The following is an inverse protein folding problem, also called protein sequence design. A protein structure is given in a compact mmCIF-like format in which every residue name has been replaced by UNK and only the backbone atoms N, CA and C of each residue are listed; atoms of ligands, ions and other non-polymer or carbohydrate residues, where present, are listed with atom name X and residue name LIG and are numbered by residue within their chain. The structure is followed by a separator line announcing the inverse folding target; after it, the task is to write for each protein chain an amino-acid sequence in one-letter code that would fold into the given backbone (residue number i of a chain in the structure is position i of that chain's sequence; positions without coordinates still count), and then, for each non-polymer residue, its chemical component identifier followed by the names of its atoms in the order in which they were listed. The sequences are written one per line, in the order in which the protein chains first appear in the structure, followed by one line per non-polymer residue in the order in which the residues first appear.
data_IF_917803322856
#
_entry.id   IF_917803322856
#
_cell.length_a   1.000
_cell.length_b   1.000
_cell.length_c   1.000
_cell.angle_alpha   90.00
_cell.angle_beta   90.00
_cell.angle_gamma   90.00
#
_symmetry.space_group_name_H-M   'P 1'
#
loop_
_entity.id
_entity.type
_entity.pdbx_description
1 polymer ?
#
# COMPACT_ATOMS: atom_id res chain seq x y z
N UNK A 1 -32.33 1.87 -76.81
CA UNK A 1 -31.32 1.06 -76.72
C UNK A 1 -31.12 1.92 -75.56
N UNK A 2 -30.93 2.82 -75.28
CA UNK A 2 -30.08 4.13 -74.68
C UNK A 2 -30.30 4.02 -72.67
N UNK A 3 -31.07 3.02 -72.43
CA UNK A 3 -31.30 2.84 -70.98
C UNK A 3 -30.40 1.87 -70.60
N UNK A 4 -30.73 0.66 -71.83
CA UNK A 4 -29.82 -0.56 -71.06
C UNK A 4 -28.33 -0.49 -71.11
N UNK A 5 -27.60 0.52 -71.54
CA UNK A 5 -26.73 0.94 -71.19
C UNK A 5 -25.78 1.83 -70.28
N UNK A 6 -27.05 2.60 -69.82
CA UNK A 6 -27.05 3.21 -68.50
C UNK A 6 -27.17 2.60 -67.27
N UNK A 7 -27.95 1.30 -67.32
CA UNK A 7 -28.57 0.24 -66.79
C UNK A 7 -26.91 -0.40 -66.15
N UNK A 8 -26.80 -1.06 -67.49
CA UNK A 8 -25.15 -1.45 -66.96
C UNK A 8 -23.97 -1.08 -66.55
N UNK A 9 -23.75 0.45 -66.90
CA UNK A 9 -22.66 1.26 -66.26
C UNK A 9 -22.58 1.33 -64.90
N UNK A 10 -24.20 1.59 -64.55
CA UNK A 10 -24.10 1.56 -63.34
C UNK A 10 -24.42 0.40 -62.60
N UNK A 11 -24.67 -0.59 -62.98
CA UNK A 11 -24.05 -2.12 -62.30
C UNK A 11 -22.79 -1.65 -61.99
N UNK A 12 -22.35 -2.42 -63.53
CA UNK A 12 -20.69 -2.07 -63.31
C UNK A 12 -19.70 -1.51 -61.90
N UNK A 13 -20.00 -0.06 -61.97
CA UNK A 13 -19.62 0.76 -61.40
C UNK A 13 -20.18 0.07 -59.92
N UNK A 14 -21.61 -0.22 -59.43
CA UNK A 14 -21.82 -1.10 -58.39
C UNK A 14 -20.57 -2.34 -57.59
N UNK A 15 -20.79 -2.99 -58.86
CA UNK A 15 -19.88 -4.44 -58.40
C UNK A 15 -18.41 -3.89 -58.57
N UNK A 16 -17.74 -2.72 -59.25
CA UNK A 16 -16.79 -2.06 -58.52
C UNK A 16 -16.44 -2.00 -57.65
N UNK A 17 -17.70 -1.22 -56.83
CA UNK A 17 -17.70 -0.41 -55.65
C UNK A 17 -17.94 -1.70 -54.54
N UNK A 18 -19.08 -2.62 -55.06
CA UNK A 18 -19.15 -3.79 -54.01
C UNK A 18 -17.89 -4.94 -53.99
N UNK A 19 -16.99 -4.82 -54.45
CA UNK A 19 -15.84 -5.75 -54.63
C UNK A 19 -15.09 -4.57 -54.44
N UNK A 20 -14.90 -3.62 -53.78
CA UNK A 20 -13.98 -2.65 -53.91
C UNK A 20 -13.02 -3.07 -52.45
N UNK A 21 -11.59 -3.70 -52.57
CA UNK A 21 -10.87 -4.15 -51.62
C UNK A 21 -10.61 -3.58 -50.54
N UNK A 22 -10.86 -2.15 -50.39
CA UNK A 22 -11.07 -0.95 -49.55
C UNK A 22 -11.93 -1.19 -48.15
N UNK A 23 -13.33 -1.93 -48.49
CA UNK A 23 -13.74 -2.36 -47.77
C UNK A 23 -13.98 -3.62 -46.87
N UNK A 24 -12.91 -4.40 -47.71
CA UNK A 24 -12.07 -6.14 -47.37
C UNK A 24 -11.26 -5.68 -46.32
N UNK A 25 -10.56 -3.94 -46.24
CA UNK A 25 -9.58 -3.68 -45.49
C UNK A 25 -9.55 -3.54 -44.31
N UNK A 26 -11.26 -2.56 -44.25
CA UNK A 26 -12.03 -2.12 -42.99
C UNK A 26 -12.01 -3.69 -42.32
N UNK A 27 -12.86 -4.21 -43.05
CA UNK A 27 -13.20 -5.71 -42.19
C UNK A 27 -11.94 -6.62 -41.79
N UNK A 28 -10.69 -6.54 -42.65
CA UNK A 28 -9.65 -7.54 -42.23
C UNK A 28 -8.82 -6.64 -40.78
N UNK A 29 -9.13 -5.46 -40.75
CA UNK A 29 -8.54 -4.26 -39.70
C UNK A 29 -9.50 -4.71 -38.70
N UNK A 30 -10.31 -4.48 -39.02
CA UNK A 30 -11.59 -5.30 -37.30
C UNK A 30 -11.25 -5.96 -37.13
N UNK A 31 -10.76 -7.79 -38.01
CA UNK A 31 -11.14 -8.64 -37.57
C UNK A 31 -9.45 -8.95 -36.65
N UNK A 32 -8.62 -8.19 -37.47
CA UNK A 32 -7.09 -8.42 -36.95
C UNK A 32 -7.31 -8.22 -35.02
N UNK A 33 -8.11 -6.86 -35.42
CA UNK A 33 -8.23 -5.96 -34.10
C UNK A 33 -9.00 -6.44 -33.19
N UNK A 34 -9.77 -7.72 -33.34
CA UNK A 34 -10.48 -8.40 -32.69
C UNK A 34 -9.50 -9.67 -32.18
N UNK A 35 -9.25 -9.91 -33.33
CA UNK A 35 -7.48 -10.97 -32.89
C UNK A 35 -7.17 -11.24 -31.58
N UNK A 36 -6.14 -9.23 -31.53
CA UNK A 36 -5.57 -9.21 -31.29
C UNK A 36 -6.15 -8.39 -29.42
N UNK A 37 -7.30 -7.78 -29.52
CA UNK A 37 -8.43 -7.96 -28.07
C UNK A 37 -8.42 -9.22 -27.95
N UNK A 38 -8.46 -10.38 -28.70
CA UNK A 38 -8.74 -11.72 -27.78
C UNK A 38 -7.50 -12.25 -27.28
N UNK A 39 -6.24 -12.35 -28.01
CA UNK A 39 -4.94 -12.71 -27.34
C UNK A 39 -4.70 -11.67 -26.11
N UNK A 40 -4.88 -10.55 -25.96
CA UNK A 40 -4.80 -9.79 -25.24
C UNK A 40 -5.79 -10.11 -23.89
N UNK A 41 -6.94 -10.18 -24.18
CA UNK A 41 -7.65 -11.13 -23.39
C UNK A 41 -7.30 -12.26 -22.66
N UNK A 42 -6.79 -13.14 -23.49
CA UNK A 42 -6.19 -14.93 -23.14
C UNK A 42 -4.99 -14.41 -22.17
N UNK A 43 -4.11 -13.64 -22.67
CA UNK A 43 -3.20 -13.13 -21.88
C UNK A 43 -3.18 -12.34 -20.08
N UNK A 44 -3.75 -11.67 -20.11
CA UNK A 44 -4.68 -11.16 -18.91
C UNK A 44 -5.43 -12.16 -17.87
N UNK A 45 -6.04 -13.18 -19.25
CA UNK A 45 -6.78 -14.19 -17.97
C UNK A 45 -6.17 -15.04 -17.25
N UNK A 46 -5.19 -15.53 -18.03
CA UNK A 46 -3.77 -15.92 -17.32
C UNK A 46 -2.78 -15.62 -16.46
N UNK A 47 -2.14 -14.61 -16.73
CA UNK A 47 -1.84 -13.56 -15.85
C UNK A 47 -2.22 -13.44 -14.71
N UNK A 48 -4.11 -13.00 -14.51
CA UNK A 48 -4.51 -12.67 -13.43
C UNK A 48 -4.94 -14.07 -12.61
N UNK A 49 -5.07 -15.23 -13.02
CA UNK A 49 -4.92 -16.58 -12.60
C UNK A 49 -3.74 -16.61 -12.06
N UNK A 50 -2.60 -17.01 -12.44
CA UNK A 50 -1.43 -16.76 -11.90
C UNK A 50 -1.31 -16.16 -10.86
N UNK A 51 -1.43 -14.67 -10.98
CA UNK A 51 -1.27 -14.12 -9.84
C UNK A 51 -2.05 -13.71 -8.90
N UNK A 52 -3.99 -14.33 -8.96
CA UNK A 52 -4.51 -13.97 -7.50
C UNK A 52 -4.53 -15.47 -7.23
N UNK A 53 -4.64 -16.83 -7.78
CA UNK A 53 -4.66 -18.19 -7.36
C UNK A 53 -3.57 -18.34 -7.32
N UNK A 54 -2.75 -19.05 -7.81
CA UNK A 54 -1.50 -19.75 -7.90
C UNK A 54 -0.66 -19.13 -6.96
N UNK A 55 -0.20 -18.29 -6.89
CA UNK A 55 0.50 -17.56 -5.62
C UNK A 55 -0.27 -17.33 -4.65
N UNK A 56 -0.88 -16.96 -4.30
CA UNK A 56 -2.05 -17.84 -3.13
C UNK A 56 -2.20 -19.52 -2.55
N UNK A 57 -1.79 -20.00 -2.95
CA UNK A 57 -1.70 -21.68 -3.27
C UNK A 57 -3.48 -22.14 -3.62
N UNK A 58 -3.96 -21.38 -4.48
CA UNK A 58 -5.24 -21.95 -4.61
C UNK A 58 -4.95 -22.28 -6.28
N UNK A 59 -6.04 -23.80 -6.34
CA UNK A 59 -5.88 -23.97 -8.15
C UNK A 59 -4.88 -24.34 -8.66
N UNK A 60 -4.17 -25.33 -8.12
CA UNK A 60 -2.63 -25.52 -8.27
C UNK A 60 -3.20 -27.17 -8.99
N UNK A 61 -4.35 -27.56 -9.34
CA UNK A 61 -4.40 -28.99 -9.71
C UNK A 61 -4.25 -29.07 -11.19
N UNK A 62 -4.18 -28.19 -12.11
CA UNK A 62 -3.90 -27.90 -13.14
C UNK A 62 -1.81 -28.12 -13.86
N UNK A 63 -1.78 -27.93 -12.70
CA UNK A 63 0.13 -27.42 -12.97
C UNK A 63 0.76 -28.94 -12.76
N UNK A 64 1.82 -29.09 -13.23
CA UNK A 64 2.82 -29.88 -13.34
C UNK A 64 3.79 -29.99 -12.13
N UNK A 65 4.49 -31.10 -11.49
CA UNK A 65 5.00 -31.17 -10.30
C UNK A 65 6.24 -30.09 -10.79
N UNK A 66 7.24 -29.49 -11.96
CA UNK A 66 7.95 -28.91 -12.26
C UNK A 66 7.74 -27.63 -12.23
N UNK A 67 6.61 -27.25 -12.47
CA UNK A 67 5.62 -25.85 -12.53
C UNK A 67 5.77 -25.49 -11.05
N UNK A 68 4.88 -26.02 -9.72
CA UNK A 68 4.80 -26.23 -9.25
C UNK A 68 6.07 -25.75 -8.14
N UNK A 69 7.41 -26.73 -8.10
CA UNK A 69 8.69 -26.39 -7.75
C UNK A 69 9.13 -24.88 -8.32
N UNK A 70 8.95 -24.71 -9.46
CA UNK A 70 9.63 -23.38 -9.91
C UNK A 70 9.00 -22.55 -9.14
N UNK A 71 7.25 -22.53 -8.95
CA UNK A 71 6.14 -21.50 -8.16
C UNK A 71 7.00 -21.13 -6.28
N UNK A 72 7.42 -22.53 -5.98
CA UNK A 72 7.82 -22.32 -4.72
C UNK A 72 8.97 -22.13 -4.69
N UNK A 73 9.81 -22.39 -5.31
CA UNK A 73 11.34 -21.00 -5.25
C UNK A 73 10.95 -19.52 -5.33
N UNK A 74 10.02 -19.44 -6.48
CA UNK A 74 9.92 -17.85 -6.90
C UNK A 74 9.43 -17.23 -5.21
N UNK A 75 8.35 -17.95 -4.89
CA UNK A 75 7.89 -17.97 -3.69
C UNK A 75 8.75 -17.32 -1.92
N UNK A 76 9.43 -18.71 -2.03
CA UNK A 76 10.44 -18.75 -1.06
C UNK A 76 11.72 -17.57 -1.49
N UNK A 77 12.00 -17.33 -2.86
CA UNK A 77 13.05 -16.42 -2.95
C UNK A 77 12.09 -14.85 -2.72
N UNK A 78 11.28 -14.92 -2.80
CA UNK A 78 10.48 -13.31 -2.54
C UNK A 78 10.41 -13.07 -1.20
N UNK A 79 10.00 -14.25 -0.89
CA UNK A 79 9.52 -14.15 0.81
C UNK A 79 11.18 -13.63 2.45
N UNK A 80 12.11 -14.63 1.17
CA UNK A 80 13.72 -14.01 2.10
C UNK A 80 13.94 -12.46 1.38
N UNK A 81 13.82 -12.23 0.25
CA UNK A 81 13.97 -10.93 0.15
C UNK A 81 13.34 -10.03 0.98
N UNK A 82 12.22 -9.89 1.27
CA UNK A 82 11.50 -9.35 1.73
C UNK A 82 11.56 -9.41 3.47
N UNK A 83 12.00 -10.56 3.71
CA UNK A 83 12.59 -10.76 5.50
C UNK A 83 13.95 -9.80 5.55
N UNK A 84 14.69 -10.30 4.59
CA UNK A 84 15.94 -9.45 4.45
C UNK A 84 15.91 -8.15 4.24
N UNK A 85 15.17 -7.35 3.83
CA UNK A 85 14.98 -5.30 3.51
C UNK A 85 14.15 -5.20 4.86
N UNK A 86 13.20 -5.76 4.91
CA UNK A 86 12.69 -5.62 6.26
C UNK A 86 13.43 -6.03 7.50
N UNK A 87 14.36 -6.54 7.89
CA UNK A 87 15.55 -6.75 8.67
C UNK A 87 16.54 -5.71 8.91
N UNK A 88 16.53 -5.36 7.33
CA UNK A 88 17.76 -4.24 6.74
C UNK A 88 17.44 -3.43 7.64
N UNK A 89 15.82 -2.54 7.04
CA UNK A 89 15.31 -1.36 7.77
C UNK A 89 15.81 -0.96 9.26
N UNK A 90 15.12 -2.20 9.55
CA UNK A 90 14.87 -2.34 11.45
C UNK A 90 16.24 -1.98 11.97
N UNK A 91 17.51 -2.68 11.19
CA UNK A 91 18.76 -2.37 11.72
C UNK A 91 19.37 -0.84 11.40
N UNK A 92 19.11 -0.53 9.93
CA UNK A 92 19.13 1.24 9.99
C UNK A 92 18.29 1.88 11.08
N UNK A 93 17.31 1.82 11.41
CA UNK A 93 16.46 2.29 12.31
C UNK A 93 16.81 2.95 13.46
N UNK A 94 17.63 1.14 14.20
CA UNK A 94 18.32 1.23 15.13
C UNK A 94 18.94 2.24 15.68
N UNK A 95 19.88 1.80 14.38
CA UNK A 95 21.44 2.40 14.62
C UNK A 95 21.09 4.26 14.70
N UNK A 96 20.02 4.06 13.84
CA UNK A 96 19.89 5.80 13.63
C UNK A 96 19.18 6.79 15.08
N UNK A 97 18.53 5.52 15.74
CA UNK A 97 18.04 6.21 17.26
C UNK A 97 19.19 5.99 18.02
N UNK A 98 20.32 4.86 18.07
CA UNK A 98 21.14 5.02 18.59
C UNK A 98 22.12 5.73 18.72
N UNK A 99 22.12 6.82 17.23
CA UNK A 99 22.91 7.68 17.14
C UNK A 99 22.56 9.43 17.83
N UNK A 100 20.93 9.48 17.45
CA UNK A 100 20.31 10.19 18.57
C UNK A 100 20.38 10.34 19.62
N UNK A 101 20.56 8.96 20.51
CA UNK A 101 20.27 9.15 21.94
C UNK A 101 21.89 9.78 21.92
N UNK A 102 22.93 9.02 21.24
CA UNK A 102 24.24 9.78 22.30
C UNK A 102 24.50 10.84 21.57
N UNK A 103 23.67 11.45 20.55
CA UNK A 103 23.89 13.01 20.73
C UNK A 103 23.24 13.89 21.74
N UNK A 104 21.75 13.27 22.27
CA UNK A 104 21.08 14.09 22.92
C UNK A 104 21.43 14.22 24.24
N UNK A 105 22.46 12.85 24.86
CA UNK A 105 23.28 12.61 25.76
C UNK A 105 24.52 13.63 25.72
N UNK A 106 25.18 13.97 24.69
CA UNK A 106 26.46 14.70 24.70
C UNK A 106 26.07 16.29 25.03
N UNK A 107 24.73 16.58 24.33
CA UNK A 107 24.20 18.01 24.10
C UNK A 107 23.66 17.81 26.08
N UNK A 108 22.89 17.01 26.49
CA UNK A 108 22.52 17.23 28.15
C UNK A 108 23.15 17.58 28.71
N UNK A 109 24.50 16.55 28.74
CA UNK A 109 26.10 16.73 29.25
C UNK A 109 26.77 17.50 29.33
N UNK A 110 26.80 18.19 28.03
CA UNK A 110 27.45 19.72 28.29
C UNK A 110 26.45 21.12 28.69
N UNK A 111 25.25 20.91 28.82
CA UNK A 111 24.38 21.65 29.53
C UNK A 111 24.45 21.41 30.78
N UNK A 112 24.73 20.40 31.43
CA UNK A 112 24.43 20.28 32.69
C UNK A 112 25.95 20.66 33.46
N UNK A 113 26.60 20.66 32.33
CA UNK A 113 28.19 21.38 32.44
C UNK A 113 27.88 22.64 33.02
N UNK A 114 27.51 23.51 31.91
CA UNK A 114 27.23 24.93 31.97
C UNK A 114 26.72 25.58 33.12
N UNK A 115 25.21 24.64 33.51
CA UNK A 115 24.16 25.18 34.83
C UNK A 115 25.47 25.05 35.84
N UNK A 116 25.93 23.82 36.19
CA UNK A 116 27.01 24.03 37.57
C UNK A 116 27.97 24.92 37.71
N UNK A 117 28.40 25.29 36.27
CA UNK A 117 29.85 26.22 36.53
C UNK A 117 29.32 27.65 36.63
N UNK A 118 27.93 27.88 35.93
CA UNK A 118 26.96 29.45 36.50
C UNK A 118 26.46 29.06 37.45
N UNK A 119 25.65 28.14 38.36
CA UNK A 119 25.55 28.11 39.79
C UNK A 119 26.88 28.01 40.90
N UNK A 120 27.95 27.55 40.46
CA UNK A 120 29.08 27.78 41.18
C UNK A 120 29.90 29.33 41.19
N UNK A 121 29.53 30.42 39.74
CA UNK A 121 29.78 31.85 39.60
C UNK A 121 29.26 32.32 40.72
N UNK A 122 27.88 31.93 40.93
CA UNK A 122 26.86 32.86 41.35
C UNK A 122 26.52 32.56 43.10
N UNK A 123 27.42 31.40 43.42
CA UNK A 123 27.69 31.59 44.96
C UNK A 123 29.01 31.85 45.19
N UNK A 124 30.09 32.15 44.10
CA UNK A 124 31.14 32.57 44.56
C UNK A 124 30.99 34.48 44.58
N UNK A 125 30.20 34.94 43.97
CA UNK A 125 29.57 36.49 44.23
C UNK A 125 28.86 36.55 44.83
N UNK A 126 28.16 36.07 46.11
CA UNK A 126 28.02 36.21 47.54
C UNK A 126 26.19 36.51 47.22
N UNK A 127 25.62 36.13 46.17
CA UNK A 127 24.48 36.32 46.11
C UNK A 127 23.47 34.95 46.45
N UNK A 128 23.20 34.83 48.06
CA UNK A 128 22.86 33.41 48.41
C UNK A 128 21.45 33.28 47.91
N UNK A 129 20.90 32.96 46.90
CA UNK A 129 19.74 32.11 46.42
C UNK A 129 19.84 30.77 46.97
N UNK A 130 18.89 30.18 47.80
CA UNK A 130 18.75 28.81 48.53
C UNK A 130 18.48 27.88 46.97
N UNK A 131 18.97 26.62 46.43
CA UNK A 131 19.32 25.60 45.44
C UNK A 131 17.37 25.41 45.47
N UNK A 132 17.14 25.97 44.11
CA UNK A 132 15.91 25.55 43.88
C UNK A 132 15.60 23.86 43.63
N UNK A 133 14.60 22.76 43.91
CA UNK A 133 14.85 21.57 43.68
C UNK A 133 14.73 21.49 42.03
N UNK A 134 15.90 20.84 41.58
CA UNK A 134 15.37 20.80 39.99
C UNK A 134 14.72 19.06 39.79
N UNK A 135 13.60 19.19 39.25
CA UNK A 135 12.87 17.89 39.39
C UNK A 135 13.64 16.91 38.43
N UNK A 136 14.82 16.81 37.97
CA UNK A 136 15.56 15.83 37.14
C UNK A 136 17.04 14.86 38.11
N UNK A 137 16.98 15.75 39.83
CA UNK A 137 17.80 15.13 40.25
C UNK A 137 17.28 13.85 41.07
N UNK A 138 17.31 12.33 40.40
CA UNK A 138 17.14 11.06 40.88
C UNK A 138 18.13 10.78 41.44
N UNK A 139 18.88 11.46 42.43
CA UNK A 139 19.72 10.32 42.85
C UNK A 139 19.43 10.40 44.63
N UNK A 140 18.89 9.79 45.54
CA UNK A 140 18.79 9.84 47.05
C UNK A 140 17.15 9.69 47.24
N UNK A 141 16.75 8.43 47.22
CA UNK A 141 15.12 8.20 47.67
C UNK A 141 16.03 7.23 48.79
N UNK A 142 16.32 8.49 50.07
CA UNK A 142 16.22 7.99 51.83
C UNK A 142 14.78 7.54 51.65
N UNK A 143 14.02 6.66 52.36
CA UNK A 143 12.80 6.33 52.87
C UNK A 143 12.46 7.15 54.15
N UNK A 144 11.24 8.21 54.29
CA UNK A 144 10.94 9.06 54.73
C UNK A 144 9.46 9.59 54.51
N UNK A 145 8.24 8.51 54.92
CA UNK A 145 6.63 9.19 54.94
C UNK A 145 6.29 10.77 54.82
N UNK A 146 5.74 11.06 53.79
CA UNK A 146 5.13 12.02 53.73
C UNK A 146 4.47 12.04 52.51
N UNK A 147 2.72 11.90 52.51
CA UNK A 147 1.96 12.11 51.68
C UNK A 147 2.33 12.74 49.83
N UNK A 148 1.77 11.34 49.07
CA UNK A 148 1.65 11.73 47.70
C UNK A 148 0.51 12.74 47.39
N UNK A 149 0.76 13.92 47.05
CA UNK A 149 -0.39 14.51 46.14
C UNK A 149 -0.07 14.50 44.52
N UNK A 150 -0.46 13.11 44.30
CA UNK A 150 -0.37 13.16 42.60
C UNK A 150 -0.86 13.82 41.82
N UNK A 151 -0.76 15.14 41.41
CA UNK A 151 -0.99 16.51 40.46
C UNK A 151 -1.30 15.44 38.96
N UNK A 152 -2.17 15.06 38.41
CA UNK A 152 -2.07 14.83 37.09
C UNK A 152 -1.84 15.93 35.86
N UNK A 153 -0.52 15.62 35.85
CA UNK A 153 0.02 16.54 34.24
C UNK A 153 -0.63 16.12 33.20
N UNK A 154 -1.87 16.90 32.61
CA UNK A 154 -2.90 16.92 31.65
C UNK A 154 -1.70 16.51 30.60
N UNK A 155 -1.72 15.66 29.79
CA UNK A 155 -0.89 15.29 28.56
C UNK A 155 -1.91 16.50 27.26
N UNK A 156 -1.46 17.37 26.84
CA UNK A 156 -2.27 18.27 25.87
C UNK A 156 -1.59 17.18 24.54
N UNK A 157 -2.78 16.11 23.11
CA UNK A 157 -2.04 15.26 22.16
C UNK A 157 -1.48 16.13 21.22
N UNK A 158 -0.01 16.30 21.41
CA UNK A 158 0.32 16.54 20.26
C UNK A 158 -0.03 15.58 18.69
N UNK A 159 -1.16 16.28 18.14
CA UNK A 159 -1.08 15.58 17.10
C UNK A 159 0.01 14.72 16.18
N UNK A 160 0.47 13.83 16.51
CA UNK A 160 1.41 13.42 15.77
C UNK A 160 0.94 12.47 14.58
N UNK A 161 0.76 12.93 13.42
CA UNK A 161 0.06 12.40 12.07
C UNK A 161 0.25 11.11 11.78
N UNK A 162 -0.87 10.49 11.31
CA UNK A 162 -0.90 9.24 11.37
C UNK A 162 0.37 8.84 10.37
N UNK A 163 1.34 7.64 10.79
CA UNK A 163 2.26 7.19 9.82
C UNK A 163 3.06 6.42 10.64
N UNK A 164 2.03 5.01 11.20
CA UNK A 164 2.55 3.63 11.81
C UNK A 164 2.42 3.19 10.11
N UNK A 165 3.50 2.07 9.88
CA UNK A 165 4.04 1.19 9.38
C UNK A 165 3.21 0.50 10.62
N UNK A 166 2.18 0.08 11.24
CA UNK A 166 1.05 -1.25 11.76
C UNK A 166 1.23 -2.34 10.86
N UNK A 167 2.15 -3.40 11.04
CA UNK A 167 2.76 -4.62 10.42
C UNK A 167 1.27 -5.55 11.49
N UNK A 168 0.25 -5.53 10.49
CA UNK A 168 -0.83 -6.29 11.11
C UNK A 168 -0.16 -7.48 10.75
N UNK A 169 0.58 -8.43 11.52
CA UNK A 169 -0.19 -9.77 11.54
C UNK A 169 -0.86 -10.46 12.31
N UNK A 170 -1.58 -10.95 11.37
CA UNK A 170 -2.95 -11.81 11.25
C UNK A 170 -4.07 -11.58 10.75
N UNK A 171 -4.54 -12.34 10.26
CA UNK A 171 -6.08 -12.71 9.65
C UNK A 171 -7.12 -11.93 10.11
N UNK A 172 -7.45 -10.42 9.63
CA UNK A 172 -8.61 -10.09 9.86
C UNK A 172 -9.60 -10.66 8.72
N UNK A 173 -10.04 -11.89 9.66
CA UNK A 173 -11.28 -12.40 8.57
C UNK A 173 -12.86 -11.15 9.20
N UNK A 174 -13.06 -10.86 8.10
CA UNK A 174 -14.36 -9.84 7.79
C UNK A 174 -15.48 -11.01 8.12
N UNK A 175 -16.05 -11.14 9.06
CA UNK A 175 -17.32 -11.62 8.93
C UNK A 175 -18.74 -10.63 7.85
N UNK A 176 -19.12 -11.74 7.02
CA UNK A 176 -20.10 -10.97 6.13
C UNK A 176 -21.65 -10.67 6.86
N UNK A 177 -22.18 -9.96 7.66
CA UNK A 177 -23.27 -9.42 7.81
C UNK A 177 -23.99 -9.24 6.50
N UNK A 178 -24.67 -10.09 5.64
CA UNK A 178 -25.76 -9.89 4.94
C UNK A 178 -26.84 -9.20 5.52
N UNK A 179 -27.43 -8.21 5.92
CA UNK A 179 -28.72 -8.06 6.41
C UNK A 179 -29.36 -7.71 5.46
N UNK A 180 -30.08 -8.68 5.06
CA UNK A 180 -31.02 -8.34 3.45
C UNK A 180 -32.65 -7.92 4.49
N UNK A 181 -33.28 -7.27 4.77
CA UNK A 181 -34.42 -7.13 4.42
C UNK A 181 -35.32 -7.69 3.40
N UNK A 182 -36.20 -8.39 3.50
CA UNK A 182 -36.81 -9.14 2.69
C UNK A 182 -38.07 -8.06 2.16
N UNK A 183 -38.40 -7.90 0.92
CA UNK A 183 -39.68 -7.02 0.73
C UNK A 183 -40.02 -7.60 -0.59
N UNK A 184 -41.51 -7.83 -0.90
CA UNK A 184 -41.71 -8.69 -2.21
C UNK A 184 -42.55 -7.47 -3.38
N UNK A 185 -42.96 -7.70 -4.37
CA UNK A 185 -43.56 -7.47 -5.06
C UNK A 185 -42.83 -6.05 -6.31
N UNK A 186 -42.69 -6.28 -7.67
CA UNK A 186 -43.42 -6.64 -8.89
C UNK A 186 -42.99 -5.21 -9.31
N UNK A 187 -42.75 -5.15 -10.84
CA UNK A 187 -43.13 -5.73 -11.84
C UNK A 187 -42.23 -5.33 -13.22
N UNK A 188 -42.25 -6.73 -13.80
CA UNK A 188 -42.38 -6.63 -15.08
C UNK A 188 -40.74 -5.59 -15.68
N UNK A 189 -40.56 -6.45 -16.86
CA UNK A 189 -40.43 -5.94 -18.08
C UNK A 189 -38.23 -5.33 -18.43
N UNK A 190 -37.45 -6.23 -19.39
CA UNK A 190 -36.64 -5.63 -20.63
C UNK A 190 -35.16 -5.34 -20.40
N UNK A 191 -34.68 -6.55 -20.63
CA UNK A 191 -34.15 -6.78 -21.90
C UNK A 191 -32.49 -5.26 -21.74
N UNK A 192 -31.81 -6.24 -21.78
CA UNK A 192 -29.95 -6.22 -22.76
C UNK A 192 -29.38 -4.70 -22.51
N UNK A 193 -28.28 -4.63 -22.57
CA UNK A 193 -27.55 -4.01 -23.14
C UNK A 193 -25.54 -3.65 -22.50
N UNK A 194 -25.18 -4.45 -23.15
CA UNK A 194 -23.90 -5.02 -23.49
C UNK A 194 -23.20 -3.75 -24.06
N UNK A 195 -22.71 -2.69 -23.50
CA UNK A 195 -21.81 -1.68 -24.84
C UNK A 195 -20.53 -1.97 -24.36
N UNK A 196 -19.80 -2.34 -25.71
CA UNK A 196 -18.50 -2.67 -26.09
C UNK A 196 -17.04 -1.68 -25.11
#
# INVERSE_FOLDING_TARGET
MCSLFSMTKTLEKYQRCSFNPQDNTAEHETQSWFQEVSKLRAKYESLQRTQRLHLLGEDLGPLSVRELQNLEKQLEGALTQTRQRKTQIMIDQMEELRRKERQLGDMNEQLKMKVSLELSSLQAEGQGLRPLPFPWNSANASAGNTSFALHPCQSNPMDCDNNEPVLQIGYQYVHGESSVPRSMAGESNMVQGWVL
#
